data_IF_008975330156
#
_entry.id   IF_008975330156
#
_cell.length_a   1.000
_cell.length_b   1.000
_cell.length_c   1.000
_cell.angle_alpha   90.00
_cell.angle_beta   90.00
_cell.angle_gamma   90.00
#
_symmetry.space_group_name_H-M   'P 1'
#
loop_
_entity.id
_entity.type
_entity.pdbx_description
1 polymer ?
#
# COMPACT_ATOMS: atom_id res chain seq x y z
N UNK A 1 -7.34 -10.45 13.63
CA UNK A 1 -6.56 -10.04 12.78
C UNK A 1 -5.88 -8.91 13.04
N UNK A 2 -5.14 -8.36 12.35
CA UNK A 2 -4.02 -7.39 13.14
C UNK A 2 -4.77 -6.13 12.05
N UNK A 3 -5.37 -5.22 12.67
CA UNK A 3 -5.54 -3.83 11.40
C UNK A 3 -4.72 -2.84 11.55
N UNK A 4 -4.03 -2.36 10.04
CA UNK A 4 -3.05 -1.46 10.08
C UNK A 4 -3.38 -0.44 9.36
N UNK A 5 -3.41 0.62 10.04
CA UNK A 5 -3.25 1.92 8.96
C UNK A 5 -2.16 2.97 8.89
N UNK A 6 -2.09 3.62 7.52
CA UNK A 6 -0.77 4.04 7.28
C UNK A 6 -1.50 5.06 6.33
N UNK A 7 -0.19 6.01 6.22
CA UNK A 7 -0.11 7.02 5.24
C UNK A 7 1.05 7.25 4.06
N UNK A 8 0.36 7.74 2.86
CA UNK A 8 1.90 7.97 1.83
C UNK A 8 1.47 9.33 0.73
N UNK A 9 2.10 9.58 0.04
CA UNK A 9 2.28 10.48 -0.89
C UNK A 9 2.29 10.26 -1.91
N UNK A 10 1.41 11.30 -2.62
CA UNK A 10 1.00 11.18 -4.39
C UNK A 10 1.46 12.47 -4.81
N UNK A 11 1.66 12.41 -6.23
CA UNK A 11 2.14 13.37 -6.76
C UNK A 11 1.40 13.86 -7.60
N UNK A 12 0.74 15.89 -7.67
CA UNK A 12 0.27 16.66 -8.01
C UNK A 12 -0.10 15.61 -9.46
N UNK A 13 -1.48 15.34 -9.90
CA UNK A 13 -2.45 15.06 -11.25
C UNK A 13 -2.04 13.61 -11.63
N UNK A 14 -1.67 13.15 -10.90
CA UNK A 14 -1.47 11.61 -10.56
C UNK A 14 -2.60 10.39 -10.06
N UNK A 15 -3.95 11.39 -9.82
CA UNK A 15 -4.64 10.23 -8.95
C UNK A 15 -5.33 9.82 -9.71
N UNK A 16 -5.84 9.92 -11.33
CA UNK A 16 -6.25 9.08 -12.46
C UNK A 16 -5.52 7.61 -12.21
N UNK A 17 -4.16 8.13 -12.98
CA UNK A 17 -3.35 6.88 -13.28
C UNK A 17 -2.79 5.99 -11.51
N UNK A 18 -3.04 6.90 -10.58
CA UNK A 18 -2.84 5.87 -9.00
C UNK A 18 -4.28 4.93 -9.17
N UNK A 19 -4.88 5.03 -9.25
CA UNK A 19 -6.22 4.52 -9.60
C UNK A 19 -6.29 3.40 -10.50
N UNK A 20 -6.24 3.91 -11.80
CA UNK A 20 -5.90 2.74 -12.78
C UNK A 20 -4.99 2.19 -12.51
N UNK A 21 -3.71 1.93 -12.20
CA UNK A 21 -2.85 1.38 -11.86
C UNK A 21 -3.21 -0.05 -10.67
N UNK A 22 -4.05 0.64 -10.03
CA UNK A 22 -4.89 -0.16 -8.65
C UNK A 22 -5.73 -1.51 -9.33
N UNK A 23 -7.17 -0.76 -10.32
CA UNK A 23 -8.14 -1.65 -10.75
C UNK A 23 -7.46 -2.65 -11.47
N UNK A 24 -5.62 -2.50 -12.27
CA UNK A 24 -5.52 -3.47 -12.94
C UNK A 24 -4.45 -4.16 -12.37
N UNK A 25 -4.32 -4.03 -10.60
CA UNK A 25 -3.10 -4.37 -10.21
C UNK A 25 -2.81 -6.01 -10.31
N UNK A 26 -1.72 -6.04 -11.00
CA UNK A 26 -1.34 -7.90 -11.43
C UNK A 26 -1.85 -8.76 -10.38
N UNK A 27 -2.01 -10.25 -11.23
CA UNK A 27 -2.20 -11.01 -10.36
C UNK A 27 -1.45 -11.74 -9.74
N UNK A 28 0.00 -11.66 -9.44
CA UNK A 28 1.13 -11.99 -9.14
C UNK A 28 0.76 -11.17 -7.80
N UNK A 29 0.91 -9.87 -7.71
CA UNK A 29 0.75 -8.92 -6.77
C UNK A 29 -0.19 -9.09 -5.88
N UNK A 30 -1.61 -9.50 -6.30
CA UNK A 30 -2.57 -9.76 -5.52
C UNK A 30 -2.52 -10.94 -4.69
N UNK A 31 -1.61 -12.21 -5.38
CA UNK A 31 -1.41 -13.44 -4.55
C UNK A 31 -0.58 -13.03 -3.55
N UNK A 32 0.73 -12.49 -3.75
CA UNK A 32 1.50 -11.86 -2.73
C UNK A 32 0.77 -11.47 -1.67
N UNK A 33 0.05 -10.86 -1.68
CA UNK A 33 -0.34 -9.73 -0.78
C UNK A 33 -1.70 -10.89 0.58
N UNK A 34 -2.20 -12.02 -0.51
CA UNK A 34 -2.83 -13.33 0.28
C UNK A 34 -2.34 -13.79 0.76
N UNK A 35 -1.10 -14.41 -0.15
CA UNK A 35 0.15 -15.46 0.61
C UNK A 35 0.79 -15.00 2.19
N UNK A 36 0.95 -13.52 1.84
CA UNK A 36 1.68 -13.19 3.21
C UNK A 36 0.89 -12.67 3.95
N UNK A 37 -0.57 -13.18 4.35
CA UNK A 37 -1.86 -12.98 5.37
C UNK A 37 -2.35 -11.20 5.00
N UNK A 38 -2.48 -10.53 3.55
CA UNK A 38 -3.20 -9.54 3.86
C UNK A 38 -4.62 -9.53 3.39
N UNK A 39 -5.39 -9.23 3.87
CA UNK A 39 -6.33 -8.94 3.11
C UNK A 39 -7.52 -7.42 3.46
N UNK A 40 -8.31 -7.48 2.83
CA UNK A 40 -9.39 -6.56 3.01
C UNK A 40 -8.42 -5.12 2.95
N UNK A 41 -7.90 -5.20 2.22
CA UNK A 41 -6.85 -3.73 2.25
C UNK A 41 -7.42 -2.53 0.80
N UNK A 42 -7.75 -1.57 1.47
CA UNK A 42 -8.26 -0.81 0.63
C UNK A 42 -7.49 0.91 1.52
N UNK A 43 -7.79 1.34 -0.50
CA UNK A 43 -6.87 2.45 0.06
C UNK A 43 -7.63 3.80 -0.36
N UNK A 44 -7.47 4.92 0.33
CA UNK A 44 -8.88 6.50 0.75
C UNK A 44 -7.26 7.16 0.35
N UNK A 45 -8.03 8.69 -1.23
CA UNK A 45 -7.40 9.75 -1.42
C UNK A 45 -7.90 10.78 -0.45
N UNK A 46 -7.25 11.78 0.21
CA UNK A 46 -7.47 12.64 0.50
C UNK A 46 -7.28 13.79 -0.59
N UNK A 47 -7.45 14.30 -1.74
CA UNK A 47 -7.47 14.58 -2.90
C UNK A 47 -6.64 16.42 -2.76
N UNK A 48 -7.25 16.87 -1.46
CA UNK A 48 -6.75 18.55 -1.12
C UNK A 48 -5.42 18.34 -0.85
N UNK A 49 -4.89 17.52 0.23
CA UNK A 49 -3.47 17.28 0.32
C UNK A 49 -2.57 15.94 0.01
N UNK A 50 -3.40 15.17 -1.03
CA UNK A 50 -2.67 14.56 -1.71
C UNK A 50 -2.42 13.30 -0.86
N UNK A 51 -2.84 13.37 0.15
CA UNK A 51 -2.56 12.00 1.22
C UNK A 51 -3.31 10.51 0.71
N UNK A 52 -2.62 9.72 0.41
CA UNK A 52 -3.38 8.25 0.83
C UNK A 52 -3.24 7.88 1.71
N UNK A 53 -4.23 6.87 2.38
CA UNK A 53 -5.00 6.23 3.38
C UNK A 53 -5.55 4.91 3.32
N UNK A 54 -4.02 4.18 3.46
CA UNK A 54 -4.16 2.70 3.58
C UNK A 54 -4.84 1.98 4.50
N UNK A 55 -5.44 0.71 4.53
CA UNK A 55 -5.99 0.22 5.38
C UNK A 55 -5.79 -1.28 5.29
N UNK A 56 -4.98 -2.07 6.26
CA UNK A 56 -5.48 -3.47 5.44
C UNK A 56 -5.43 -4.34 6.82
N UNK A 57 -5.86 -5.50 6.82
CA UNK A 57 -5.89 -6.94 7.65
C UNK A 57 -4.95 -7.29 7.18
N UNK A 58 -3.94 -8.36 8.40
CA UNK A 58 -3.07 -8.99 7.95
C UNK A 58 -3.00 -10.16 9.63
N UNK A 59 -2.39 -11.01 9.30
CA UNK A 59 -2.62 -13.12 9.78
C UNK A 59 -1.52 -12.57 11.00
N UNK A 60 -0.02 -11.75 10.24
CA UNK A 60 0.91 -11.90 11.66
C UNK A 60 2.12 -11.05 10.84
N UNK A 61 2.73 -9.94 11.64
CA UNK A 61 3.44 -9.00 11.42
C UNK A 61 4.68 -9.54 10.77
N UNK A 62 5.41 -10.78 11.08
CA UNK A 62 6.27 -11.12 10.68
C UNK A 62 6.34 -11.59 8.90
N UNK A 63 4.87 -12.73 9.19
CA UNK A 63 4.78 -12.85 7.94
C UNK A 63 4.63 -11.69 6.69
N UNK A 64 3.70 -10.77 6.90
CA UNK A 64 3.41 -9.64 5.88
C UNK A 64 4.93 -9.04 5.69
N UNK A 65 5.59 -8.61 6.60
CA UNK A 65 7.08 -8.16 6.49
C UNK A 65 7.47 -8.92 5.18
N UNK A 66 7.63 -10.02 5.36
CA UNK A 66 8.59 -10.50 4.00
C UNK A 66 8.01 -10.80 2.61
N UNK A 67 6.40 -10.34 2.62
CA UNK A 67 6.64 -9.72 1.49
C UNK A 67 6.47 -8.62 1.03
N UNK A 68 7.41 -7.95 1.63
CA UNK A 68 7.89 -6.61 0.84
C UNK A 68 9.42 -6.54 0.36
N UNK A 69 10.03 -7.65 0.55
CA UNK A 69 11.19 -8.41 -0.01
C UNK A 69 10.90 -9.30 -1.13
N UNK A 70 9.83 -9.75 -1.84
CA UNK A 70 9.49 -10.31 -3.22
C UNK A 70 10.08 -9.42 -4.11
N UNK A 71 10.03 -10.52 -5.06
CA UNK A 71 10.67 -9.77 -6.29
C UNK A 71 9.68 -9.09 -7.01
N UNK A 72 8.65 -9.41 -6.53
CA UNK A 72 7.17 -8.79 -7.42
C UNK A 72 6.70 -7.61 -6.47
N UNK A 73 6.95 -7.91 -5.41
CA UNK A 73 6.39 -6.31 -4.63
C UNK A 73 7.53 -5.56 -5.00
N UNK A 74 9.06 -5.89 -5.04
CA UNK A 74 9.76 -4.91 -5.71
C UNK A 74 9.34 -3.95 -6.86
N UNK A 75 9.08 -4.89 -7.79
CA UNK A 75 8.92 -4.46 -9.49
C UNK A 75 7.70 -3.63 -9.35
N UNK A 76 6.92 -3.86 -8.20
CA UNK A 76 5.40 -2.96 -8.41
C UNK A 76 5.91 -1.37 -7.34
N UNK A 77 6.58 -1.45 -6.78
CA UNK A 77 7.16 -0.54 -6.05
C UNK A 77 8.16 0.50 -7.28
N UNK A 78 9.03 -0.52 -7.84
CA UNK A 78 9.84 0.45 -9.08
C UNK A 78 9.17 1.01 -10.09
N UNK A 79 7.41 0.26 -10.31
CA UNK A 79 6.55 1.02 -11.22
C UNK A 79 5.78 1.80 -10.75
N UNK A 80 5.31 1.97 -9.49
CA UNK A 80 4.98 3.18 -8.51
C UNK A 80 5.37 4.13 -8.59
N UNK A 81 7.04 4.05 -8.67
CA UNK A 81 8.29 5.51 -8.13
C UNK A 81 7.89 6.47 -8.52
N UNK A 82 6.80 6.42 -10.23
CA UNK A 82 7.19 7.54 -11.10
C UNK A 82 6.23 8.96 -10.84
N UNK A 83 4.73 8.17 -9.72
CA UNK A 83 3.75 8.86 -9.58
C UNK A 83 3.46 9.44 -8.14
N UNK A 84 4.48 8.72 -6.71
CA UNK A 84 4.19 8.87 -5.79
C UNK A 84 5.80 9.25 -4.82
N UNK A 85 5.82 9.70 -3.70
CA UNK A 85 6.68 9.96 -2.90
C UNK A 85 7.47 8.71 -2.47
N UNK A 86 8.75 8.50 -2.85
CA UNK A 86 9.58 7.31 -2.65
C UNK A 86 10.62 7.24 -1.98
N UNK A 87 11.21 6.21 -0.44
CA UNK A 87 12.63 6.15 -0.52
C UNK A 87 13.67 5.90 -1.73
N UNK A 88 14.98 5.76 -1.73
CA UNK A 88 16.04 5.65 -2.06
C UNK A 88 15.50 4.63 -3.13
N UNK A 89 14.99 3.70 -2.48
CA UNK A 89 14.81 2.10 -2.91
C UNK A 89 13.82 1.76 -3.25
N UNK A 90 12.68 2.87 -3.81
CA UNK A 90 11.55 3.04 -4.40
C UNK A 90 10.56 1.98 -3.70
N UNK A 91 10.61 2.16 -1.95
CA UNK A 91 9.47 1.65 -1.10
C UNK A 91 8.70 3.07 -1.23
N UNK A 92 7.27 2.88 -0.76
CA UNK A 92 6.39 4.05 -0.66
C UNK A 92 6.81 5.00 0.87
N UNK A 93 7.21 6.27 0.54
CA UNK A 93 7.50 6.91 1.98
C UNK A 93 5.95 6.81 2.68
N UNK A 94 6.10 5.94 3.91
CA UNK A 94 5.04 5.74 4.51
C UNK A 94 5.10 5.84 5.65
N UNK A 95 3.97 6.37 6.71
CA UNK A 95 4.02 6.85 8.21
C UNK A 95 2.73 5.74 8.66
N UNK A 96 3.06 4.59 9.71
CA UNK A 96 2.11 4.19 10.52
C UNK A 96 1.14 5.03 11.16
N UNK A 97 0.14 4.89 11.25
CA UNK A 97 -0.89 5.18 11.91
C UNK A 97 -1.37 4.04 12.83
N UNK A 98 -1.55 4.99 13.77
CA UNK A 98 -1.95 4.57 15.35
C UNK A 98 -3.64 3.98 15.38
N UNK A 99 -4.13 3.05 15.35
CA UNK A 99 -5.47 2.04 15.67
C UNK A 99 -6.07 2.73 16.76
N UNK A 100 -6.92 3.82 17.07
CA UNK A 100 -7.59 4.45 18.00
C UNK A 100 -8.81 4.18 18.93
N UNK A 101 -9.60 3.18 17.19
CA UNK A 101 -10.93 3.01 17.99
C UNK A 101 -10.99 1.88 16.47
N UNK A 102 -11.83 0.45 16.98
CA UNK A 102 -12.07 -0.53 16.12
C UNK A 102 -13.68 -0.69 16.90
N UNK A 103 -14.60 -0.94 15.76
CA UNK A 103 -15.73 -1.41 16.13
C UNK A 103 -15.71 -2.87 15.24
N UNK A 104 -16.09 -4.30 15.73
CA UNK A 104 -16.95 -4.99 14.38
C UNK A 104 -18.15 -5.28 14.01
#
# INVERSE_FOLDING_TARGET
MIHKGFKMKLFPGMEEEYEKRHNELWPEMKEMIHTHGGKNYSIYLDKETLTLFGYIEIEDEKLWAKGADTKINRKWWDYMADIMETNPDNSPVSTDLQLVFHLD
#
